data_IF_418297220007
#
_entry.id   IF_418297220007
#
_cell.length_a   1.000
_cell.length_b   1.000
_cell.length_c   1.000
_cell.angle_alpha   90.00
_cell.angle_beta   90.00
_cell.angle_gamma   90.00
#
_symmetry.space_group_name_H-M   'P 1'
#
loop_
_entity.id
_entity.type
_entity.pdbx_description
1 polymer ?
#
# COMPACT_ATOMS: atom_id res chain seq x y z
N UNK A 1 25.48 10.59 -23.13
CA UNK A 1 25.89 11.31 -21.62
C UNK A 1 25.86 12.79 -22.03
N UNK A 2 24.76 13.81 -22.05
CA UNK A 2 24.69 15.10 -22.50
C UNK A 2 25.37 15.87 -20.97
N UNK A 3 26.46 16.32 -21.35
CA UNK A 3 26.73 17.27 -20.26
C UNK A 3 26.02 18.56 -19.41
N UNK A 4 25.23 17.91 -18.71
CA UNK A 4 23.93 19.20 -17.97
C UNK A 4 25.04 20.13 -17.58
N UNK A 5 24.71 21.01 -17.87
CA UNK A 5 25.71 22.81 -17.57
C UNK A 5 24.76 22.73 -15.95
N UNK A 6 25.51 22.68 -15.17
CA UNK A 6 24.66 23.40 -13.77
C UNK A 6 23.88 25.08 -14.08
N UNK A 7 22.85 24.73 -13.28
CA UNK A 7 22.13 26.11 -13.49
C UNK A 7 22.99 26.57 -12.97
N UNK A 8 23.02 28.48 -13.15
CA UNK A 8 23.08 29.64 -12.43
C UNK A 8 21.97 29.50 -10.89
N UNK A 9 22.33 30.26 -10.17
CA UNK A 9 21.62 30.60 -8.43
C UNK A 9 19.96 31.11 -9.11
N UNK A 10 20.05 31.90 -10.28
CA UNK A 10 18.80 32.49 -10.40
C UNK A 10 18.24 31.28 -11.49
N UNK A 11 18.55 30.84 -11.84
CA UNK A 11 17.75 29.67 -12.71
C UNK A 11 17.23 28.45 -12.22
N UNK A 12 18.13 28.54 -10.90
CA UNK A 12 17.08 27.75 -9.84
C UNK A 12 16.25 28.15 -9.04
N UNK A 13 16.37 28.92 -8.65
CA UNK A 13 14.85 29.63 -8.28
C UNK A 13 14.17 29.86 -8.64
N UNK A 14 13.87 30.16 -10.08
CA UNK A 14 12.89 30.46 -11.14
C UNK A 14 12.84 29.01 -11.22
N UNK A 15 13.27 28.25 -11.11
CA UNK A 15 13.04 26.11 -11.71
C UNK A 15 12.55 26.10 -10.34
N UNK A 16 12.46 26.41 -8.93
CA UNK A 16 11.65 25.92 -7.70
C UNK A 16 9.90 26.95 -7.70
N UNK A 17 9.92 28.31 -8.34
CA UNK A 17 9.10 28.48 -8.37
C UNK A 17 8.12 28.02 -9.48
N UNK A 18 8.60 27.59 -10.02
CA UNK A 18 7.55 26.29 -11.26
C UNK A 18 7.21 25.25 -10.61
N UNK A 19 8.58 24.22 -9.61
CA UNK A 19 8.03 23.34 -9.47
C UNK A 19 6.73 23.67 -8.09
N UNK A 20 7.08 24.66 -7.27
CA UNK A 20 6.04 25.10 -6.55
C UNK A 20 4.61 25.30 -6.81
N UNK A 21 4.50 25.64 -7.77
CA UNK A 21 3.02 26.10 -8.27
C UNK A 21 2.99 24.51 -8.91
N UNK A 22 3.45 23.84 -9.33
CA UNK A 22 3.12 22.14 -9.68
C UNK A 22 2.82 21.17 -8.75
N UNK A 23 3.61 21.28 -7.71
CA UNK A 23 3.05 20.62 -6.50
C UNK A 23 2.01 20.94 -5.46
N UNK A 24 1.54 22.25 -5.61
CA UNK A 24 0.44 22.61 -4.99
C UNK A 24 -0.75 22.06 -6.06
N UNK A 25 -0.84 21.94 -6.99
CA UNK A 25 -2.13 21.44 -7.94
C UNK A 25 -2.00 19.06 -8.22
N UNK A 26 -0.97 18.69 -7.18
CA UNK A 26 -0.80 17.57 -6.97
C UNK A 26 -1.57 17.06 -5.42
N UNK A 27 -2.89 16.48 -5.46
CA UNK A 27 -3.74 15.63 -4.91
C UNK A 27 -2.59 14.37 -4.21
N UNK A 28 -2.06 13.98 -5.21
CA UNK A 28 -1.93 11.81 -5.04
C UNK A 28 -0.45 12.03 -4.46
N UNK A 29 -0.49 11.64 -3.14
CA UNK A 29 0.85 11.54 -2.31
C UNK A 29 2.34 11.05 -3.36
N UNK A 30 2.16 9.97 -4.36
CA UNK A 30 3.23 8.96 -4.55
C UNK A 30 3.53 10.09 -5.94
N UNK A 31 2.52 10.34 -6.63
CA UNK A 31 3.16 11.43 -7.31
C UNK A 31 3.98 12.67 -6.95
N UNK A 32 3.69 13.28 -6.24
CA UNK A 32 4.01 14.02 -5.38
C UNK A 32 4.78 13.95 -4.88
N UNK A 33 5.74 12.72 -3.88
CA UNK A 33 6.44 12.69 -3.29
C UNK A 33 7.92 12.00 -4.64
N UNK A 34 7.36 11.89 -5.85
CA UNK A 34 8.50 11.57 -7.14
C UNK A 34 8.77 12.71 -7.63
N UNK A 35 7.71 13.84 -7.59
CA UNK A 35 7.65 14.77 -8.42
C UNK A 35 9.31 15.70 -7.29
N UNK A 36 8.52 15.97 -6.21
CA UNK A 36 9.77 16.48 -5.24
C UNK A 36 11.22 15.63 -4.83
N UNK A 37 11.25 14.74 -5.18
CA UNK A 37 12.26 13.67 -5.05
C UNK A 37 13.23 13.99 -6.57
N UNK A 38 12.35 13.97 -7.45
CA UNK A 38 13.38 14.58 -9.20
C UNK A 38 13.66 16.37 -9.01
N UNK A 39 12.77 16.87 -8.45
CA UNK A 39 12.93 17.95 -8.32
C UNK A 39 14.48 18.26 -7.43
N UNK A 40 14.45 18.21 -6.08
CA UNK A 40 15.76 17.72 -5.14
C UNK A 40 17.40 17.48 -6.19
N UNK A 41 16.46 16.36 -6.44
CA UNK A 41 18.09 15.94 -7.75
C UNK A 41 18.55 16.82 -8.28
N UNK A 42 17.77 16.98 -9.29
CA UNK A 42 17.87 18.40 -10.40
C UNK A 42 18.42 19.62 -10.17
N UNK A 43 17.48 20.10 -9.02
CA UNK A 43 18.01 21.75 -8.50
C UNK A 43 19.60 21.74 -7.86
N UNK A 44 19.52 19.99 -7.28
CA UNK A 44 21.43 20.25 -6.41
C UNK A 44 22.06 19.39 -7.41
N UNK A 45 22.16 19.36 -8.86
CA UNK A 45 22.98 18.74 -9.56
C UNK A 45 23.13 17.12 -8.65
N UNK A 46 22.34 16.94 -8.05
CA UNK A 46 22.52 14.94 -7.73
C UNK A 46 22.02 14.33 -8.65
N UNK A 47 22.80 12.82 -8.32
CA UNK A 47 22.79 11.86 -9.05
C UNK A 47 21.40 11.01 -8.78
N UNK A 48 20.61 11.49 -7.70
CA UNK A 48 19.72 10.71 -6.86
C UNK A 48 19.19 11.47 -6.15
N UNK A 49 17.71 11.76 -5.24
CA UNK A 49 17.26 11.99 -4.44
C UNK A 49 16.53 11.24 -3.58
N UNK A 50 16.45 11.05 -1.86
CA UNK A 50 15.34 10.15 -1.64
C UNK A 50 14.66 11.05 -0.31
N UNK A 51 13.66 10.74 -0.60
CA UNK A 51 12.55 11.26 0.77
C UNK A 51 12.07 9.86 2.00
N UNK A 52 12.26 10.25 3.40
CA UNK A 52 12.17 9.64 4.26
C UNK A 52 10.96 10.27 5.35
N UNK A 53 10.04 10.33 5.46
CA UNK A 53 9.06 10.90 6.00
C UNK A 53 8.74 9.35 7.71
N UNK A 54 8.88 10.55 8.64
CA UNK A 54 9.05 10.51 9.80
C UNK A 54 7.72 10.25 10.67
N UNK A 55 7.57 9.02 11.31
CA UNK A 55 6.41 8.41 12.40
C UNK A 55 6.98 8.73 13.85
N UNK A 56 6.32 9.78 14.34
CA UNK A 56 6.74 10.19 15.34
C UNK A 56 6.39 9.44 16.78
N UNK A 57 5.09 8.58 16.90
CA UNK A 57 4.48 7.51 17.53
C UNK A 57 5.38 6.52 17.93
N UNK A 58 6.20 6.06 16.87
CA UNK A 58 7.55 4.72 16.37
C UNK A 58 8.66 5.01 16.84
N UNK A 59 9.16 6.26 16.50
CA UNK A 59 10.25 7.07 16.83
C UNK A 59 10.82 6.18 15.41
N UNK A 60 10.65 5.88 14.35
CA UNK A 60 11.07 5.04 12.83
C UNK A 60 10.49 6.15 12.10
N UNK A 61 12.04 5.96 10.74
CA UNK A 61 11.86 6.81 9.72
C UNK A 61 11.31 5.55 8.58
N UNK A 62 10.27 5.98 7.61
CA UNK A 62 9.99 5.08 6.25
C UNK A 62 10.81 5.64 5.34
N UNK A 63 11.69 4.64 4.72
CA UNK A 63 11.41 5.44 3.06
C UNK A 63 10.27 5.12 2.79
N UNK A 64 10.42 6.20 1.57
CA UNK A 64 9.06 6.45 0.65
C UNK A 64 9.15 6.32 -0.77
N UNK A 65 10.29 7.22 -1.29
CA UNK A 65 10.88 7.06 -2.73
C UNK A 65 12.10 7.62 -2.91
N UNK A 66 12.59 7.09 -4.20
CA UNK A 66 13.97 7.60 -4.41
C UNK A 66 13.87 7.46 -6.20
N UNK A 67 14.53 8.81 -6.86
CA UNK A 67 14.32 8.86 -8.32
C UNK A 67 14.88 8.04 -9.27
N UNK A 68 15.90 7.21 -8.72
CA UNK A 68 16.52 5.56 -8.88
C UNK A 68 16.31 4.52 -9.12
N UNK A 69 15.12 4.45 -7.73
CA UNK A 69 14.80 3.01 -7.76
C UNK A 69 13.31 2.65 -8.19
N UNK A 70 13.37 1.18 -8.49
CA UNK A 70 12.09 0.94 -8.81
C UNK A 70 11.31 0.78 -7.52
N UNK A 71 10.02 1.45 -7.65
CA UNK A 71 9.45 1.85 -6.37
C UNK A 71 8.49 0.38 -5.49
N UNK A 72 8.43 -0.41 -5.66
CA UNK A 72 8.01 -1.65 -4.95
C UNK A 72 8.69 -2.14 -4.00
N UNK A 73 10.38 -2.13 -3.94
CA UNK A 73 11.87 -2.82 -3.18
C UNK A 73 11.71 -1.85 -2.18
N UNK A 74 10.92 -0.74 -2.22
CA UNK A 74 12.29 0.32 -1.23
C UNK A 74 10.85 1.02 0.03
N UNK A 75 10.06 0.80 -0.51
CA UNK A 75 8.94 1.66 0.11
C UNK A 75 8.69 1.24 1.46
N UNK A 76 8.35 1.57 2.65
CA UNK A 76 7.92 1.44 3.70
C UNK A 76 9.13 0.55 4.47
N UNK A 77 10.40 0.53 3.28
CA UNK A 77 11.61 0.11 4.77
C UNK A 77 11.93 0.87 5.81
N UNK A 78 12.01 0.50 6.90
CA UNK A 78 12.43 1.05 7.93
C UNK A 78 14.05 1.33 8.00
N UNK A 79 14.51 2.63 8.60
CA UNK A 79 15.67 3.29 9.11
C UNK A 79 15.53 3.53 10.01
N UNK A 80 16.68 2.99 10.94
CA UNK A 80 16.39 3.55 12.16
C UNK A 80 16.57 5.16 12.31
N UNK A 81 16.12 5.68 13.45
CA UNK A 81 16.01 7.17 14.02
C UNK A 81 18.30 7.45 14.42
N UNK A 82 18.34 6.40 15.37
CA UNK A 82 19.59 6.29 16.03
C UNK A 82 20.39 5.16 14.98
N UNK A 83 22.08 6.02 14.71
CA UNK A 83 22.44 5.57 13.89
C UNK A 83 22.32 5.61 12.21
N UNK A 84 21.47 6.15 12.19
CA UNK A 84 21.44 6.78 10.46
C UNK A 84 21.51 8.51 10.64
N UNK A 85 21.83 8.86 8.89
CA UNK A 85 21.72 10.14 8.38
C UNK A 85 20.89 10.85 8.35
N UNK A 86 19.84 10.26 8.28
CA UNK A 86 18.23 10.72 8.06
C UNK A 86 17.67 10.44 9.61
N UNK A 87 18.22 9.93 10.46
CA UNK A 87 18.26 10.05 12.07
C UNK A 87 18.02 11.42 12.38
N UNK A 88 19.78 11.44 12.03
CA UNK A 88 20.30 12.69 13.04
C UNK A 88 19.56 14.08 12.38
N UNK A 89 19.54 13.99 11.08
CA UNK A 89 18.46 15.35 10.24
C UNK A 89 17.51 15.33 11.17
N UNK A 90 16.68 14.63 11.40
CA UNK A 90 15.00 14.50 11.79
C UNK A 90 15.26 15.36 13.11
N UNK A 91 15.88 14.55 13.97
CA UNK A 91 16.20 14.59 15.37
C UNK A 91 16.96 16.09 15.64
N UNK A 92 17.94 16.27 14.82
CA UNK A 92 18.64 17.36 15.11
C UNK A 92 17.88 18.41 14.36
N UNK A 93 16.90 18.61 13.71
CA UNK A 93 16.43 19.19 13.03
C UNK A 93 17.27 20.28 11.88
N UNK A 94 18.39 20.08 11.72
CA UNK A 94 19.27 20.63 11.00
C UNK A 94 19.59 20.24 9.52
N UNK A 95 20.54 21.05 8.43
CA UNK A 95 20.79 20.49 7.28
C UNK A 95 21.97 19.45 7.54
N UNK A 96 22.56 18.56 6.77
CA UNK A 96 23.70 18.30 7.00
C UNK A 96 24.72 17.61 5.56
N UNK A 97 26.00 18.43 5.49
CA UNK A 97 26.79 17.75 3.77
C UNK A 97 27.51 16.87 4.47
N UNK A 98 27.37 16.05 3.96
CA UNK A 98 28.87 14.93 3.76
C UNK A 98 29.37 14.35 2.29
N UNK A 99 30.65 14.73 2.20
CA UNK A 99 31.54 14.44 1.16
C UNK A 99 31.91 12.67 1.26
N UNK A 100 32.27 11.82 1.79
CA UNK A 100 32.61 11.23 2.32
C UNK A 100 31.45 9.84 3.32
N UNK A 101 30.29 9.86 2.67
CA UNK A 101 29.19 9.18 3.24
C UNK A 101 29.43 7.91 4.11
N UNK A 102 30.31 6.79 3.16
CA UNK A 102 30.65 6.06 3.80
C UNK A 102 31.56 5.40 4.84
N UNK A 103 32.29 6.68 4.88
CA UNK A 103 32.92 6.87 5.87
C UNK A 103 32.21 7.63 7.38
N UNK A 104 31.48 7.87 7.40
CA UNK A 104 30.23 8.50 8.36
C UNK A 104 29.95 7.28 8.65
N UNK A 105 30.04 7.15 10.70
CA UNK A 105 29.68 6.36 11.47
C UNK A 105 28.03 6.10 11.44
N UNK A 106 27.32 7.04 10.91
CA UNK A 106 25.57 7.25 10.60
C UNK A 106 25.23 6.80 9.22
N UNK A 107 26.08 6.37 8.77
CA UNK A 107 25.72 5.87 7.21
C UNK A 107 24.95 4.20 7.51
N UNK A 108 23.68 4.05 7.40
CA UNK A 108 22.87 2.80 7.55
C UNK A 108 23.43 2.59 5.82
N UNK A 109 24.14 1.56 5.97
CA UNK A 109 24.91 0.55 4.73
C UNK A 109 23.35 -0.64 4.02
N UNK A 110 22.35 -1.11 4.85
CA UNK A 110 21.44 -1.29 4.74
C UNK A 110 20.82 -1.06 3.37
N UNK A 111 20.52 0.67 2.97
CA UNK A 111 20.21 0.57 1.75
C UNK A 111 21.20 0.22 0.57
N UNK A 112 21.97 0.65 0.89
CA UNK A 112 23.04 0.69 -0.47
C UNK A 112 23.15 -1.41 -0.83
N UNK A 113 22.64 -2.07 -0.16
CA UNK A 113 22.51 -3.38 -0.19
C UNK A 113 21.37 -3.91 -1.24
N UNK A 114 20.12 -3.30 -0.83
CA UNK A 114 19.07 -3.41 -2.01
C UNK A 114 19.06 -2.45 -2.83
N UNK A 115 19.39 -1.02 -2.77
CA UNK A 115 19.54 -0.05 -3.94
C UNK A 115 20.41 -0.61 -5.38
N UNK A 116 21.68 -1.74 -4.56
CA UNK A 116 22.78 -1.23 -5.91
C UNK A 116 23.26 -0.11 -5.55
N UNK A 117 23.07 1.29 -5.40
CA UNK A 117 23.17 2.67 -4.92
C UNK A 117 24.54 3.02 -4.22
N UNK A 118 25.57 3.08 -4.43
CA UNK A 118 26.96 3.58 -3.45
C UNK A 118 26.86 4.68 -3.27
N UNK A 119 26.38 5.42 -2.21
CA UNK A 119 26.09 7.04 -1.59
C UNK A 119 27.80 6.91 -1.01
N UNK A 120 27.86 7.69 -2.24
CA UNK A 120 29.24 8.57 -1.81
C UNK A 120 29.25 9.75 -0.99
N UNK A 121 28.45 11.14 -1.31
CA UNK A 121 28.25 12.02 -0.50
C UNK A 121 26.87 12.29 -0.49
N UNK A 122 26.48 13.14 0.03
CA UNK A 122 24.92 13.37 0.56
C UNK A 122 24.56 14.94 1.06
N UNK A 123 23.71 15.07 0.81
CA UNK A 123 23.36 17.02 1.14
C UNK A 123 21.51 16.31 1.27
N UNK A 124 21.95 16.28 2.52
CA UNK A 124 20.47 16.23 3.88
C UNK A 124 19.51 17.12 4.39
N UNK A 125 18.49 17.33 4.28
CA UNK A 125 17.79 18.70 5.14
C UNK A 125 16.31 18.04 5.72
N UNK A 126 15.68 18.66 6.58
CA UNK A 126 14.62 18.44 7.26
C UNK A 126 13.22 18.89 6.68
N UNK A 127 12.60 17.86 6.46
CA UNK A 127 11.19 18.51 6.22
C UNK A 127 10.41 19.11 7.56
N UNK A 128 9.89 19.49 7.36
CA UNK A 128 9.70 20.53 8.51
C UNK A 128 7.82 21.25 8.50
N UNK A 129 7.15 20.88 8.73
CA UNK A 129 5.47 21.13 8.51
C UNK A 129 5.24 21.70 9.86
N UNK A 130 4.46 23.44 10.22
CA UNK A 130 3.91 23.81 11.32
C UNK A 130 4.68 23.45 12.51
N UNK A 131 6.17 23.34 12.65
CA UNK A 131 7.14 23.10 13.53
C UNK A 131 7.07 21.90 13.86
N UNK A 132 6.49 20.97 13.60
CA UNK A 132 7.15 19.37 13.15
C UNK A 132 7.31 18.87 12.11
N UNK A 133 8.65 18.19 12.42
CA UNK A 133 9.55 17.21 11.46
C UNK A 133 8.65 15.91 10.96
N UNK A 134 8.91 16.46 9.61
CA UNK A 134 7.56 15.42 8.81
C UNK A 134 8.70 13.86 8.21
N UNK A 135 9.84 14.28 8.13
CA UNK A 135 10.54 13.59 7.59
C UNK A 135 11.99 14.11 7.19
N UNK A 136 12.59 13.50 6.35
CA UNK A 136 14.18 13.84 5.60
C UNK A 136 14.21 13.73 3.67
N UNK A 137 14.71 14.65 3.51
CA UNK A 137 15.00 14.64 2.21
C UNK A 137 16.44 14.49 2.06
N UNK A 138 16.84 13.98 1.03
CA UNK A 138 18.43 13.36 0.59
C UNK A 138 18.31 13.85 -0.48
N UNK A 139 19.49 14.40 -1.02
CA UNK A 139 20.10 14.56 -2.34
C UNK A 139 21.84 13.70 -2.33
N UNK A 140 21.67 12.58 -3.21
CA UNK A 140 22.68 11.83 -3.18
C UNK A 140 24.12 11.86 -4.33
N UNK A 141 25.11 11.86 -3.83
CA UNK A 141 26.23 11.84 -4.94
C UNK A 141 26.25 13.06 -5.89
N UNK A 142 26.71 14.03 -5.63
CA UNK A 142 26.94 15.30 -6.36
C UNK A 142 27.62 14.77 -7.31
N UNK A 143 26.91 15.50 -8.86
CA UNK A 143 27.18 15.22 -10.30
C UNK A 143 28.57 15.84 -10.49
N UNK A 144 29.30 16.66 -10.18
CA UNK A 144 30.05 18.02 -10.29
C UNK A 144 30.60 18.64 -8.99
N UNK A 145 31.64 18.39 -8.67
CA UNK A 145 32.81 18.82 -7.53
C UNK A 145 31.82 18.38 -6.24
N UNK A 146 32.08 19.52 -5.10
CA UNK A 146 31.15 18.53 -3.59
C UNK A 146 29.74 19.73 -3.78
N UNK A 147 28.65 19.14 -2.78
CA UNK A 147 27.89 20.10 -2.21
C UNK A 147 28.42 21.36 -1.15
N UNK A 148 27.64 22.43 -2.00
CA UNK A 148 28.07 23.30 -1.07
C UNK A 148 26.52 23.92 -0.66
N UNK A 149 26.96 25.25 0.70
CA UNK A 149 26.22 25.87 0.90
C UNK A 149 24.75 26.53 0.19
N UNK A 150 25.25 26.97 -1.01
CA UNK A 150 24.10 27.59 -1.89
C UNK A 150 22.99 26.24 -2.46
N UNK A 151 23.75 25.06 -2.46
CA UNK A 151 23.03 23.59 -2.77
C UNK A 151 21.68 23.06 -1.34
N UNK A 152 22.51 23.73 -0.27
CA UNK A 152 22.14 23.05 0.69
C UNK A 152 20.68 24.38 1.16
N UNK A 153 21.05 26.24 0.63
CA UNK A 153 19.87 26.38 0.77
C UNK A 153 18.66 26.33 -0.27
N UNK A 154 18.89 26.13 -1.26
CA UNK A 154 17.86 25.47 -2.31
C UNK A 154 17.50 24.61 -2.01
N UNK A 155 17.71 23.47 -1.43
CA UNK A 155 17.41 22.57 -1.25
C UNK A 155 16.34 22.60 0.69
N UNK A 156 16.73 23.68 1.23
CA UNK A 156 16.24 23.94 2.35
C UNK A 156 15.10 24.43 2.01
N UNK A 157 14.74 25.25 1.21
CA UNK A 157 13.36 25.83 0.61
C UNK A 157 12.62 25.23 -0.09
N UNK A 158 13.03 24.27 -0.93
CA UNK A 158 12.09 22.89 -1.35
C UNK A 158 11.54 22.11 -0.50
N UNK A 159 12.38 22.04 0.58
CA UNK A 159 11.98 21.11 1.66
C UNK A 159 11.18 21.61 2.56
N UNK A 160 11.10 23.05 2.63
CA UNK A 160 9.94 23.97 3.37
C UNK A 160 9.06 23.64 2.81
N UNK A 161 8.56 23.99 1.25
CA UNK A 161 7.60 24.22 0.47
C UNK A 161 7.06 22.50 0.08
N UNK A 162 7.99 21.54 -0.21
CA UNK A 162 7.23 20.41 0.52
C UNK A 162 6.57 19.91 1.23
N UNK A 163 7.44 20.13 2.94
CA UNK A 163 6.74 19.65 4.05
C UNK A 163 5.15 19.72 4.31
N UNK A 164 5.04 20.79 3.29
CA UNK A 164 3.54 21.52 3.42
C UNK A 164 2.80 21.16 2.55
N UNK A 165 3.20 20.92 1.15
CA UNK A 165 2.55 20.08 0.62
C UNK A 165 2.09 18.31 0.71
N UNK A 166 3.32 18.14 1.38
CA UNK A 166 3.28 16.82 1.76
C UNK A 166 1.82 16.26 3.18
N UNK A 167 2.41 17.22 3.94
CA UNK A 167 1.31 17.51 4.93
C UNK A 167 -0.22 17.50 4.95
N UNK A 168 -0.26 18.33 3.52
CA UNK A 168 -1.84 18.86 3.03
C UNK A 168 -2.03 17.62 2.49
N UNK A 169 -1.55 16.88 1.56
CA UNK A 169 -2.00 15.48 0.95
C UNK A 169 -2.62 14.26 1.54
N UNK A 170 -1.53 14.47 2.90
CA UNK A 170 -1.91 12.80 3.77
C UNK A 170 -2.74 13.20 4.45
N UNK A 171 -3.43 14.80 4.80
CA UNK A 171 -4.71 15.01 5.51
C UNK A 171 -5.97 14.88 4.93
N UNK A 172 -5.52 15.29 3.57
CA UNK A 172 -6.87 15.39 2.27
C UNK A 172 -7.33 13.36 2.14
N UNK A 173 -5.96 13.08 2.33
CA UNK A 173 -6.20 11.50 1.85
C UNK A 173 -6.75 11.23 3.31
N UNK A 174 -6.24 11.47 4.08
CA UNK A 174 -7.02 11.15 5.71
C UNK A 174 -8.94 10.94 5.42
N UNK A 175 -9.29 12.48 5.29
CA UNK A 175 -10.24 12.67 5.08
C UNK A 175 -10.83 12.52 3.97
N UNK A 176 -10.80 12.16 2.95
CA UNK A 176 -11.35 11.18 1.53
C UNK A 176 -11.95 10.05 2.54
N UNK A 177 -10.77 9.25 3.07
CA UNK A 177 -11.02 8.07 3.65
C UNK A 177 -12.27 7.99 4.39
N UNK A 178 -11.78 9.09 5.43
CA UNK A 178 -13.28 8.84 6.46
C UNK A 178 -14.17 9.19 6.27
N UNK A 179 -14.45 10.26 4.72
CA UNK A 179 -15.72 10.74 4.27
C UNK A 179 -16.33 9.51 3.84
N UNK A 180 -15.61 8.82 3.13
CA UNK A 180 -15.83 7.20 2.18
C UNK A 180 -16.72 6.54 3.18
N UNK A 181 -16.00 6.10 4.44
CA UNK A 181 -15.99 5.05 5.65
C UNK A 181 -17.54 5.48 6.07
N UNK A 182 -17.70 7.04 6.30
CA UNK A 182 -18.67 7.14 7.00
C UNK A 182 -20.22 7.35 6.02
N UNK A 183 -19.58 7.58 4.74
CA UNK A 183 -20.86 7.24 3.45
C UNK A 183 -21.29 6.03 3.78
N UNK A 184 -20.80 5.24 3.63
CA UNK A 184 -20.44 3.36 3.66
C UNK A 184 -21.62 3.40 4.89
N UNK A 185 -21.24 3.34 6.28
CA UNK A 185 -21.59 3.20 7.52
C UNK A 185 -22.88 3.28 7.60
N UNK A 186 -23.33 4.83 6.44
CA UNK A 186 -24.93 5.50 6.89
C UNK A 186 -25.50 4.11 6.18
N UNK A 187 -25.59 3.59 5.28
CA UNK A 187 -26.58 2.26 4.50
C UNK A 187 -26.81 1.64 5.66
N UNK A 188 -25.46 0.74 5.72
CA UNK A 188 -26.10 -0.41 7.02
C UNK A 188 -26.87 0.01 8.59
N UNK A 189 -26.23 1.31 9.08
CA UNK A 189 -27.23 1.77 9.88
C UNK A 189 -28.26 1.56 9.83
N UNK A 190 -28.78 3.02 8.56
CA UNK A 190 -30.09 2.91 7.95
C UNK A 190 -30.97 1.61 8.12
N UNK A 191 -30.32 0.38 7.15
CA UNK A 191 -31.30 -0.69 7.64
C UNK A 191 -31.54 -1.35 9.08
N UNK A 192 -30.66 -1.75 9.75
CA UNK A 192 -30.96 -1.66 10.98
C UNK A 192 -31.89 -0.61 11.65
N UNK A 193 -31.76 0.53 11.81
CA UNK A 193 -32.96 1.37 12.26
C UNK A 193 -34.36 0.72 11.89
N UNK A 194 -34.22 0.55 10.72
CA UNK A 194 -35.83 0.38 10.01
C UNK A 194 -35.89 -1.20 10.64
N UNK A 195 -35.06 -1.93 10.30
CA UNK A 195 -35.29 -3.18 11.17
C UNK A 195 -35.68 -3.42 12.24
N UNK A 196 -35.04 -2.40 13.26
CA UNK A 196 -35.44 -2.49 14.66
C UNK A 196 -36.65 -1.89 14.84
N UNK A 197 -36.98 -1.01 14.10
CA UNK A 197 -38.44 -0.13 13.63
C UNK A 197 -39.48 -1.43 14.15
N UNK A 198 -39.86 -2.00 12.11
CA UNK A 198 -40.29 -3.03 12.15
C UNK A 198 -40.37 -4.15 13.37
N UNK A 199 -39.28 -4.35 14.10
CA UNK A 199 -40.02 -5.26 15.41
C UNK A 199 -40.54 -4.69 16.33
N UNK A 200 -40.10 -3.95 16.82
CA UNK A 200 -41.24 -2.56 17.75
C UNK A 200 -43.10 -2.84 17.45
N UNK A 201 -43.50 -3.24 15.90
CA UNK A 201 -44.84 -3.37 15.96
C UNK A 201 -45.10 -4.71 16.42
N UNK A 202 -46.18 -4.57 17.02
CA UNK A 202 -47.00 -5.83 17.60
C UNK A 202 -47.58 -6.54 16.27
N UNK A 203 -48.22 -6.54 15.45
CA UNK A 203 -48.69 -6.70 14.16
C UNK A 203 -47.97 -7.55 13.17
N UNK A 204 -46.33 -7.77 13.38
CA UNK A 204 -45.26 -8.46 12.78
C UNK A 204 -45.83 -10.07 12.82
N UNK A 205 -45.80 -10.73 12.38
CA UNK A 205 -46.27 -12.22 12.21
C UNK A 205 -44.22 -13.11 12.55
N UNK A 206 -44.46 -13.85 13.12
CA UNK A 206 -43.18 -14.61 13.85
C UNK A 206 -41.73 -15.31 12.68
N UNK A 207 -42.81 -15.53 11.97
CA UNK A 207 -41.49 -15.40 10.28
C UNK A 207 -41.26 -14.32 9.97
N UNK A 208 -41.59 -13.24 9.96
CA UNK A 208 -41.19 -12.14 10.05
C UNK A 208 -39.97 -11.44 10.78
N UNK A 209 -40.46 -11.49 11.92
CA UNK A 209 -39.61 -11.33 13.17
C UNK A 209 -38.69 -12.13 12.41
N UNK A 210 -38.01 -13.39 12.48
CA UNK A 210 -36.82 -14.04 12.23
C UNK A 210 -36.64 -13.27 11.15
N UNK A 211 -36.78 -13.33 9.98
CA UNK A 211 -36.28 -12.48 8.90
C UNK A 211 -35.86 -11.00 9.15
N UNK A 212 -36.34 -10.68 10.20
CA UNK A 212 -35.56 -9.05 10.27
C UNK A 212 -34.53 -9.45 11.68
N UNK A 213 -34.17 -9.94 12.23
CA UNK A 213 -33.19 -10.67 13.25
C UNK A 213 -32.19 -10.83 12.43
N UNK A 214 -32.52 -12.06 11.55
CA UNK A 214 -31.62 -12.13 10.56
C UNK A 214 -30.61 -10.98 9.72
N UNK A 215 -31.63 -9.95 9.63
CA UNK A 215 -31.11 -8.62 8.55
C UNK A 215 -30.19 -7.78 9.77
N UNK A 216 -31.21 -7.99 11.40
CA UNK A 216 -29.98 -7.17 12.21
C UNK A 216 -28.63 -7.64 12.32
N UNK A 217 -28.55 -9.24 12.72
CA UNK A 217 -27.30 -9.61 12.63
C UNK A 217 -26.41 -9.99 11.38
N UNK A 218 -26.87 -9.69 10.10
CA UNK A 218 -25.92 -9.67 8.76
C UNK A 218 -24.93 -8.44 8.86
N UNK A 219 -26.39 -7.18 9.49
CA UNK A 219 -25.79 -5.77 8.89
C UNK A 219 -24.91 -5.81 10.07
N UNK A 220 -24.80 -6.13 11.50
CA UNK A 220 -23.89 -6.16 12.54
C UNK A 220 -22.64 -6.73 11.98
N UNK A 221 -22.90 -7.76 11.62
CA UNK A 221 -21.33 -8.24 11.52
C UNK A 221 -20.72 -7.67 10.26
N UNK A 222 -21.64 -7.04 9.02
CA UNK A 222 -20.73 -5.89 7.93
C UNK A 222 -19.82 -5.14 8.72
N UNK A 223 -20.96 -4.69 9.67
CA UNK A 223 -20.15 -3.30 10.10
C UNK A 223 -18.79 -3.46 10.57
N UNK A 224 -18.77 -4.78 11.54
CA UNK A 224 -17.62 -5.24 12.32
C UNK A 224 -16.87 -5.31 11.20
N UNK A 225 -17.05 -6.26 9.86
CA UNK A 225 -15.58 -6.53 9.35
C UNK A 225 -15.35 -5.48 8.29
N UNK A 226 -16.29 -4.29 8.47
CA UNK A 226 -16.15 -2.67 7.64
C UNK A 226 -15.27 -2.30 8.71
N UNK A 227 -15.41 -2.14 9.62
CA UNK A 227 -14.90 -1.54 10.54
C UNK A 227 -13.14 -1.67 10.57
N UNK A 228 -13.12 -3.38 10.70
CA UNK A 228 -12.26 -4.03 10.95
C UNK A 228 -10.84 -3.59 9.24
N UNK A 229 -11.22 -3.64 8.94
CA UNK A 229 -11.30 -3.76 6.99
C UNK A 229 -10.73 -1.66 7.03
N UNK A 230 -11.46 -1.85 7.51
CA UNK A 230 -10.86 -0.01 7.78
C UNK A 230 -9.90 0.56 8.29
N UNK A 231 -9.78 -0.22 10.00
CA UNK A 231 -8.60 -0.08 10.37
C UNK A 231 -7.35 -0.60 9.74
N UNK A 232 -7.13 -1.57 9.43
CA UNK A 232 -6.42 -2.53 8.62
C UNK A 232 -6.03 -1.80 7.72
N UNK A 233 -6.84 -0.80 6.45
CA UNK A 233 -6.22 -0.14 4.98
C UNK A 233 -5.72 1.39 5.99
N UNK A 234 -6.26 1.78 6.96
CA UNK A 234 -5.84 2.86 7.59
C UNK A 234 -4.28 2.57 7.93
N UNK A 235 -4.14 1.67 8.36
CA UNK A 235 -2.79 1.26 9.48
C UNK A 235 -1.88 1.19 7.86
N UNK A 236 -2.09 0.27 6.99
CA UNK A 236 -1.16 -0.15 5.70
C UNK A 236 -0.86 1.32 4.89
N UNK A 237 -1.99 2.22 4.87
CA UNK A 237 -2.00 3.63 4.14
C UNK A 237 -0.78 4.41 5.11
N UNK A 238 -1.03 5.02 6.03
CA UNK A 238 -0.15 5.20 6.98
C UNK A 238 1.40 4.94 6.94
N UNK A 239 1.61 3.66 6.78
CA UNK A 239 3.05 2.63 6.82
C UNK A 239 3.17 2.23 7.97
N UNK A 240 2.10 2.45 8.87
CA UNK A 240 2.40 1.89 10.29
C UNK A 240 2.03 0.68 10.31
N UNK A 241 1.77 -0.57 9.77
CA UNK A 241 2.08 -1.80 9.51
C UNK A 241 3.34 -2.17 9.33
N UNK A 242 3.77 -2.69 10.51
CA UNK A 242 5.23 -3.90 10.60
C UNK A 242 4.78 -4.69 10.06
N UNK A 243 5.67 -5.42 8.91
CA UNK A 243 5.29 -6.88 8.40
C UNK A 243 6.27 -7.58 9.32
N UNK A 244 5.75 -8.48 9.70
CA UNK A 244 6.81 -9.52 10.77
C UNK A 244 7.07 -10.39 9.65
N UNK A 245 7.66 -10.46 8.47
CA UNK A 245 8.38 -11.35 7.61
C UNK A 245 9.49 -13.06 8.33
N UNK A 246 8.89 -13.84 7.88
CA UNK A 246 9.58 -14.85 8.07
C UNK A 246 9.41 -16.11 7.31
N UNK A 247 10.60 -17.05 6.99
CA UNK A 247 10.34 -18.28 6.32
C UNK A 247 9.31 -19.03 6.59
N UNK A 248 8.56 -19.96 5.72
CA UNK A 248 7.74 -20.52 6.16
C UNK A 248 6.93 -21.33 5.14
N UNK A 249 6.56 -22.67 5.12
CA UNK A 249 6.15 -23.27 4.21
C UNK A 249 5.05 -23.19 3.58
N UNK A 250 4.86 -22.56 2.29
CA UNK A 250 3.82 -21.93 1.45
C UNK A 250 3.13 -23.05 1.19
N UNK A 251 3.17 -24.17 0.77
CA UNK A 251 2.06 -25.43 0.67
C UNK A 251 1.07 -25.95 1.47
N UNK A 252 1.70 -25.61 2.85
CA UNK A 252 1.06 -25.81 4.33
C UNK A 252 0.32 -24.47 4.51
N UNK A 253 0.60 -23.20 4.17
CA UNK A 253 -0.62 -22.29 4.47
C UNK A 253 -1.69 -22.47 3.16
N UNK A 254 -1.24 -22.54 2.42
CA UNK A 254 -2.29 -22.91 1.25
C UNK A 254 -3.13 -23.79 1.40
N UNK A 255 -2.57 -25.32 1.74
CA UNK A 255 -3.87 -26.30 2.33
C UNK A 255 -4.12 -25.90 3.63
N UNK A 256 -3.57 -24.99 4.80
CA UNK A 256 -4.54 -23.99 5.73
C UNK A 256 -5.70 -23.47 5.09
N UNK A 257 -5.54 -22.51 4.22
CA UNK A 257 -6.49 -21.95 3.42
C UNK A 257 -7.56 -22.48 2.73
N UNK A 258 -7.13 -23.36 2.40
CA UNK A 258 -8.47 -24.15 1.10
C UNK A 258 -9.17 -24.90 2.70
N UNK A 259 -8.54 -25.72 3.59
CA UNK A 259 -9.50 -25.80 4.59
C UNK A 259 -10.45 -25.20 5.31
N UNK A 260 -9.84 -24.36 5.45
CA UNK A 260 -11.00 -23.17 6.28
C UNK A 260 -11.50 -22.59 5.11
N UNK A 261 -11.52 -22.81 3.89
CA UNK A 261 -12.71 -22.20 3.11
C UNK A 261 -13.67 -23.30 2.16
N UNK A 262 -12.91 -25.06 2.64
CA UNK A 262 -14.16 -25.79 2.08
C UNK A 262 -15.22 -26.20 2.58
N UNK A 263 -15.61 -25.83 3.70
CA UNK A 263 -16.62 -26.01 4.85
C UNK A 263 -17.61 -24.85 3.48
N UNK A 264 -17.35 -23.59 3.67
CA UNK A 264 -17.87 -22.49 3.39
C UNK A 264 -18.67 -22.74 1.59
N UNK A 265 -17.44 -23.66 0.77
CA UNK A 265 -17.74 -23.59 -0.70
C UNK A 265 -18.70 -24.90 0.04
N UNK A 266 -18.64 -25.59 0.10
CA UNK A 266 -19.51 -27.28 0.32
C UNK A 266 -21.31 -26.55 0.92
N UNK A 267 -21.17 -26.00 1.38
CA UNK A 267 -22.49 -25.25 1.80
C UNK A 267 -22.96 -24.49 0.44
N UNK A 268 -22.54 -23.97 -0.47
CA UNK A 268 -22.60 -22.49 -0.98
C UNK A 268 -22.49 -23.89 -2.35
N UNK A 269 -22.79 -25.13 -2.54
CA UNK A 269 -22.70 -25.80 -3.51
C UNK A 269 -21.34 -26.41 -4.65
N UNK A 270 -20.60 -25.22 -4.29
CA UNK A 270 -19.36 -25.38 -5.05
C UNK A 270 -18.29 -26.26 -4.87
N UNK A 271 -17.18 -26.95 -5.55
CA UNK A 271 -16.89 -27.59 -5.35
C UNK A 271 -14.93 -26.90 -5.04
N UNK A 272 -14.47 -26.88 -4.20
CA UNK A 272 -13.01 -26.19 -4.30
C UNK A 272 -12.28 -27.56 -4.07
N UNK A 273 -11.21 -27.10 -4.95
CA UNK A 273 -9.89 -27.91 -6.08
C UNK A 273 -8.86 -27.27 -5.01
N UNK A 274 -7.83 -27.96 -4.65
CA UNK A 274 -6.50 -27.35 -4.54
C UNK A 274 -5.44 -28.56 -5.20
N UNK A 275 -4.83 -27.58 -6.04
CA UNK A 275 -3.48 -28.09 -7.64
C UNK A 275 -2.41 -27.70 -7.01
N UNK A 276 -1.85 -28.23 -6.34
CA UNK A 276 -0.40 -27.40 -5.63
C UNK A 276 0.97 -28.62 -6.26
N UNK A 277 2.02 -28.23 -6.34
CA UNK A 277 3.02 -28.98 -6.61
C UNK A 277 3.13 -29.83 -5.44
N UNK A 278 4.04 -31.06 -5.90
CA UNK A 278 4.34 -31.58 -4.10
C UNK A 278 5.10 -31.20 -3.51
N UNK A 279 6.18 -29.94 -4.08
CA UNK A 279 7.02 -28.99 -3.67
C UNK A 279 7.28 -28.01 -3.85
N UNK A 280 6.65 -26.68 -3.36
CA UNK A 280 6.88 -25.15 -3.41
C UNK A 280 7.96 -24.81 -2.28
N UNK A 281 8.75 -24.11 -2.78
CA UNK A 281 9.88 -23.16 -2.14
C UNK A 281 9.24 -22.64 -0.39
N UNK A 282 10.13 -22.39 -0.19
CA UNK A 282 9.78 -21.77 0.92
C UNK A 282 9.59 -20.12 0.94
N UNK A 283 8.65 -19.52 1.61
CA UNK A 283 8.74 -18.07 1.50
C UNK A 283 8.83 -16.97 2.58
N UNK A 284 9.72 -16.43 2.24
CA UNK A 284 9.82 -15.68 3.22
C UNK A 284 8.82 -13.88 3.44
N UNK A 285 7.64 -14.26 3.68
CA UNK A 285 6.80 -13.13 3.98
C UNK A 285 6.39 -12.77 5.57
N UNK A 286 5.57 -12.02 5.78
CA UNK A 286 4.26 -12.11 6.63
C UNK A 286 2.97 -13.06 6.68
N UNK A 287 3.30 -13.94 7.37
CA UNK A 287 2.43 -15.47 7.03
C UNK A 287 0.90 -15.05 7.18
N UNK A 288 0.97 -14.17 7.75
CA UNK A 288 -1.01 -13.85 8.55
C UNK A 288 -1.41 -13.18 7.73
N UNK A 289 -0.62 -12.20 6.92
CA UNK A 289 -0.91 -10.97 5.67
C UNK A 289 -0.56 -11.92 4.76
N UNK A 290 -0.21 -12.61 4.16
CA UNK A 290 -0.45 -13.60 2.55
C UNK A 290 -1.81 -14.48 3.13
N UNK A 291 -1.62 -14.94 4.32
CA UNK A 291 -3.09 -16.20 4.75
C UNK A 291 -4.35 -15.19 4.36
N UNK A 292 -4.36 -13.77 5.06
CA UNK A 292 -5.55 -12.23 4.59
C UNK A 292 -5.50 -12.49 3.20
N UNK A 293 -4.80 -12.21 2.40
CA UNK A 293 -4.79 -12.33 1.11
C UNK A 293 -5.64 -13.50 0.52
N UNK A 294 -4.97 -14.78 0.37
CA UNK A 294 -5.60 -15.93 -0.08
C UNK A 294 -6.99 -16.38 0.53
N UNK A 295 -7.38 -16.14 1.66
CA UNK A 295 -8.78 -16.02 2.23
C UNK A 295 -9.66 -14.88 1.80
N UNK A 296 -9.36 -13.75 1.25
CA UNK A 296 -10.20 -12.89 0.89
C UNK A 296 -10.65 -13.19 -0.66
N UNK A 297 -9.24 -14.07 -1.36
CA UNK A 297 -9.58 -13.98 -3.07
C UNK A 297 -10.48 -15.56 -3.14
N UNK A 298 -10.18 -16.44 -2.01
CA UNK A 298 -10.93 -18.11 -2.11
C UNK A 298 -12.57 -17.08 -1.47
N UNK A 299 -12.58 -16.31 -0.67
CA UNK A 299 -14.25 -15.86 0.05
C UNK A 299 -14.87 -14.69 -1.15
N UNK A 300 -14.09 -14.34 -2.53
CA UNK A 300 -14.68 -13.30 -3.48
C UNK A 300 -14.95 -14.65 -4.64
N UNK A 301 -14.70 -15.86 -4.82
CA UNK A 301 -14.58 -16.73 -5.61
C UNK A 301 -15.70 -17.59 -4.81
N UNK A 302 -15.88 -17.87 -3.46
CA UNK A 302 -16.72 -18.13 -3.16
C UNK A 302 -18.49 -17.13 -3.13
N UNK A 303 -18.45 -15.91 -3.44
CA UNK A 303 -19.45 -15.12 -3.10
C UNK A 303 -20.04 -14.96 -4.55
N UNK A 304 -19.64 -15.23 -4.83
CA UNK A 304 -19.50 -14.72 -6.86
C UNK A 304 -19.57 -15.55 -7.73
N UNK A 305 -19.38 -16.91 -7.55
CA UNK A 305 -19.69 -18.28 -7.97
C UNK A 305 -21.24 -18.15 -8.29
N UNK A 306 -21.26 -19.27 -9.89
CA UNK A 306 -22.28 -19.50 -9.80
C UNK A 306 -22.84 -20.91 -8.95
N UNK A 307 -24.29 -21.60 -9.01
CA UNK A 307 -24.45 -22.47 -8.33
C UNK A 307 -24.06 -23.64 -9.26
N UNK A 308 -23.11 -24.51 -8.18
CA UNK A 308 -22.43 -26.08 -8.65
C UNK A 308 -21.44 -25.56 -9.62
N UNK A 309 -20.85 -24.58 -9.19
CA UNK A 309 -19.62 -23.87 -9.51
C UNK A 309 -18.15 -24.18 -9.09
N UNK A 310 -17.01 -24.13 -9.82
CA UNK A 310 -15.87 -24.79 -8.94
C UNK A 310 -14.93 -23.96 -8.83
N UNK A 311 -13.81 -23.82 -7.86
CA UNK A 311 -13.20 -22.55 -7.13
C UNK A 311 -11.45 -23.87 -7.29
N UNK A 312 -10.49 -23.07 -8.09
CA UNK A 312 -9.18 -23.97 -7.63
C UNK A 312 -8.39 -22.95 -7.38
N UNK A 313 -7.61 -23.26 -6.36
CA UNK A 313 -6.36 -22.98 -5.91
C UNK A 313 -5.13 -23.69 -6.05
N UNK A 314 -4.17 -22.64 -7.09
CA UNK A 314 -3.56 -23.60 -7.24
C UNK A 314 -2.08 -22.69 -7.50
N UNK A 315 -0.74 -23.35 -7.19
CA UNK A 315 0.66 -22.66 -7.01
C UNK A 315 1.85 -22.84 -8.23
N UNK A 316 2.50 -21.99 -8.54
CA UNK A 316 3.54 -22.36 -9.59
C UNK A 316 4.67 -21.94 -8.79
N UNK A 317 6.18 -22.09 -8.83
CA UNK A 317 6.80 -21.46 -8.51
C UNK A 317 8.16 -21.42 -9.79
N UNK A 318 8.70 -20.43 -9.82
CA UNK A 318 9.62 -19.59 -10.78
C UNK A 318 10.88 -19.90 -10.36
N UNK A 319 11.65 -19.52 -10.62
CA UNK A 319 13.19 -19.28 -10.17
C UNK A 319 13.14 -17.91 -9.00
N UNK A 320 12.28 -17.05 -9.93
CA UNK A 320 12.85 -16.01 -8.57
C UNK A 320 11.14 -15.31 -7.91
N UNK A 321 10.43 -16.75 -8.31
CA UNK A 321 8.61 -15.94 -8.11
C UNK A 321 7.77 -17.41 -7.29
N UNK A 322 7.53 -16.84 -6.53
CA UNK A 322 6.19 -17.86 -6.18
C UNK A 322 4.83 -17.26 -6.71
N UNK A 323 4.50 -17.66 -7.78
CA UNK A 323 2.90 -17.47 -8.20
C UNK A 323 1.64 -18.49 -7.74
N UNK A 324 0.79 -17.71 -6.45
CA UNK A 324 -0.32 -18.49 -6.40
C UNK A 324 -1.63 -17.88 -7.04
N UNK A 325 -2.49 -18.82 -7.29
CA UNK A 325 -3.60 -18.54 -8.40
C UNK A 325 -4.72 -19.01 -7.66
N UNK A 326 -5.85 -18.05 -7.75
CA UNK A 326 -7.60 -18.12 -7.15
C UNK A 326 -8.53 -18.30 -8.67
N UNK A 327 -8.64 -19.14 -8.80
CA UNK A 327 -9.79 -19.20 -10.37
C UNK A 327 -11.05 -19.78 -9.76
N UNK A 328 -12.07 -19.27 -10.34
CA UNK A 328 -13.45 -19.18 -9.84
C UNK A 328 -14.27 -19.32 -11.69
N UNK A 329 -15.30 -20.36 -11.76
CA UNK A 329 -15.78 -20.20 -12.95
C UNK A 329 -17.44 -19.21 -12.53
N UNK A 330 -16.95 -18.38 -12.21
CA UNK A 330 -18.43 -17.29 -11.34
C UNK A 330 -19.06 -16.33 -12.67
N UNK A 331 -19.49 -15.49 -12.28
CA UNK A 331 -20.30 -14.78 -12.84
C UNK A 331 -19.12 -13.94 -13.82
N UNK A 332 -17.46 -14.16 -13.62
CA UNK A 332 -16.98 -12.57 -14.50
C UNK A 332 -17.08 -11.73 -14.05
N UNK A 333 -16.70 -10.81 -14.93
CA UNK A 333 -16.21 -9.28 -13.96
C UNK A 333 -16.18 -8.93 -15.84
N UNK A 334 -16.99 -7.16 -15.56
CA UNK A 334 -16.97 -6.55 -17.31
C UNK A 334 -15.37 -5.79 -16.84
N UNK A 335 -14.85 -5.84 -18.72
CA UNK A 335 -13.86 -4.94 -18.79
C UNK A 335 -13.87 -3.41 -18.27
N UNK A 336 -14.25 -2.61 -17.85
CA UNK A 336 -14.86 -1.67 -17.61
C UNK A 336 -14.71 -1.69 -15.91
N UNK A 337 -14.49 -2.62 -15.37
CA UNK A 337 -14.78 -2.87 -13.99
C UNK A 337 -13.52 -3.14 -13.85
N UNK A 338 -12.39 -3.58 -14.42
CA UNK A 338 -11.54 -4.64 -14.20
C UNK A 338 -10.31 -3.53 -13.86
N UNK A 339 -9.82 -2.23 -13.66
CA UNK A 339 -9.15 -1.20 -13.72
C UNK A 339 -9.48 -0.57 -12.25
N UNK A 340 -10.51 -0.54 -11.66
CA UNK A 340 -11.17 -0.23 -10.82
C UNK A 340 -11.61 -1.39 -9.29
N UNK A 341 -10.90 -2.61 -9.98
CA UNK A 341 -11.49 -3.60 -8.86
C UNK A 341 -10.64 -3.26 -7.39
N UNK A 342 -9.35 -2.59 -7.77
CA UNK A 342 -8.13 -2.68 -6.32
C UNK A 342 -8.77 -1.11 -5.55
N UNK A 343 -9.66 -0.11 -6.30
CA UNK A 343 -10.07 1.03 -5.56
C UNK A 343 -10.56 0.36 -4.41
N UNK A 344 -10.72 1.57 -3.58
CA UNK A 344 -11.18 1.55 -2.15
C UNK A 344 -13.13 1.62 -2.70
N UNK A 345 -13.52 0.70 -1.78
CA UNK A 345 -14.98 0.65 -1.55
C UNK A 345 -15.76 0.18 -2.65
N UNK A 346 -14.73 0.03 -3.93
CA UNK A 346 -15.12 -0.38 -5.38
C UNK A 346 -16.08 -1.43 -5.20
N UNK A 347 -16.75 -1.44 -5.79
CA UNK A 347 -17.53 -2.56 -5.72
C UNK A 347 -18.53 -2.21 -7.00
N UNK A 348 -18.18 -3.88 -8.29
CA UNK A 348 -19.25 -3.72 -9.27
C UNK A 348 -20.33 -3.72 -9.66
N UNK A 349 -21.00 -2.93 -10.72
CA UNK A 349 -22.63 -2.54 -10.14
C UNK A 349 -23.76 -3.84 -10.20
N UNK A 350 -23.05 -5.32 -10.95
CA UNK A 350 -23.58 -6.03 -11.36
C UNK A 350 -23.34 -6.94 -9.61
N UNK A 351 -22.14 -6.30 -8.80
CA UNK A 351 -21.88 -7.61 -7.62
C UNK A 351 -22.93 -6.68 -6.66
N UNK A 352 -22.96 -5.55 -6.56
CA UNK A 352 -24.08 -4.84 -5.43
C UNK A 352 -25.60 -5.36 -5.30
N UNK A 353 -26.34 -6.00 -6.20
CA UNK A 353 -27.19 -6.72 -6.00
C UNK A 353 -27.41 -8.11 -5.70
N UNK A 354 -26.25 -8.51 -5.59
CA UNK A 354 -26.01 -10.41 -5.41
C UNK A 354 -25.57 -10.46 -3.99
N UNK A 355 -24.76 -9.63 -3.44
CA UNK A 355 -23.83 -10.02 -2.37
C UNK A 355 -23.59 -8.66 -1.64
N UNK A 356 -23.30 -9.04 -0.15
CA UNK A 356 -22.92 -8.03 0.96
C UNK A 356 -21.30 -8.09 0.92
N UNK A 357 -20.68 -6.76 0.68
CA UNK A 357 -19.46 -7.13 1.06
C UNK A 357 -18.71 -5.81 0.97
N UNK A 358 -17.93 -5.34 1.78
CA UNK A 358 -17.04 -3.53 2.09
C UNK A 358 -16.50 -3.43 1.09
N UNK A 359 -15.83 -3.55 -0.44
CA UNK A 359 -15.66 -3.00 -1.00
C UNK A 359 -13.60 -2.51 -0.53
N UNK A 360 -13.25 -3.20 0.23
CA UNK A 360 -12.17 -2.74 0.95
C UNK A 360 -11.23 -4.35 0.37
N UNK A 361 -11.75 -5.12 0.60
CA UNK A 361 -10.58 -6.73 0.50
C UNK A 361 -9.88 -6.91 -0.60
N UNK A 362 -9.80 -6.53 -1.61
CA UNK A 362 -9.20 -6.12 -2.58
C UNK A 362 -7.92 -5.41 -2.43
N UNK A 363 -8.28 -4.15 -2.38
CA UNK A 363 -7.42 -2.98 -2.08
C UNK A 363 -6.94 -3.27 -1.16
N UNK A 364 -7.09 -3.98 0.16
CA UNK A 364 -5.88 -4.27 1.12
C UNK A 364 -5.52 -5.19 0.77
N UNK A 365 -5.44 -6.45 -0.23
CA UNK A 365 -5.13 -7.78 -0.68
C UNK A 365 -4.23 -7.20 -1.90
N UNK A 366 -3.79 -5.98 -2.28
CA UNK A 366 -2.81 -5.73 -3.01
C UNK A 366 -2.00 -4.78 -2.35
N UNK A 367 -2.63 -4.34 -1.33
CA UNK A 367 -1.32 -3.38 -0.38
C UNK A 367 -0.80 -4.19 0.05
N UNK A 368 -1.23 -5.28 0.47
CA UNK A 368 0.03 -6.40 1.42
C UNK A 368 0.67 -6.88 0.38
N UNK A 369 0.43 -7.22 -0.92
CA UNK A 369 0.76 -7.70 -2.27
C UNK A 369 2.09 -7.36 -2.04
N UNK A 370 1.98 -5.64 -2.83
CA UNK A 370 2.79 -4.94 -2.85
C UNK A 370 4.07 -4.31 -1.97
N UNK A 371 3.84 -4.77 -0.83
CA UNK A 371 4.05 -4.12 0.67
C UNK A 371 4.82 -5.59 0.97
N UNK A 372 5.01 -6.73 -0.05
CA UNK A 372 5.98 -7.94 -0.02
C UNK A 372 6.63 -7.57 -1.10
N UNK A 373 7.24 -6.79 -2.18
CA UNK A 373 7.56 -6.85 -3.21
C UNK A 373 6.96 -7.55 -4.33
N UNK A 374 5.46 -7.92 -3.91
CA UNK A 374 5.08 -8.67 -4.98
C UNK A 374 3.87 -7.92 -6.00
N UNK A 375 3.25 -8.81 -6.94
CA UNK A 375 2.05 -7.98 -7.92
C UNK A 375 1.26 -8.72 -7.93
N UNK A 376 -0.50 -8.52 -8.07
CA UNK A 376 -1.32 -8.98 -7.96
C UNK A 376 -1.96 -9.00 -9.48
N UNK A 377 -2.77 -9.75 -10.09
CA UNK A 377 -3.32 -9.33 -11.88
C UNK A 377 -4.69 -10.29 -11.42
N UNK A 378 -5.46 -9.05 -12.09
CA UNK A 378 -7.08 -10.36 -12.44
C UNK A 378 -6.86 -10.75 -14.00
N UNK A 379 -7.68 -11.92 -14.15
CA UNK A 379 -7.87 -11.91 -15.85
C UNK A 379 -9.67 -12.86 -15.68
N UNK A 380 -10.17 -11.81 -16.17
CA UNK A 380 -11.86 -12.05 -15.85
C UNK A 380 -12.41 -11.69 -17.58
N UNK A 381 -13.37 -12.95 -17.81
CA UNK A 381 -14.47 -13.03 -18.55
C UNK A 381 -15.91 -13.17 -18.20
N UNK A 382 -17.03 -12.29 -18.30
CA UNK A 382 -18.16 -11.75 -18.27
C UNK A 382 -19.26 -13.46 -18.37
N UNK A 383 -19.37 -14.24 -17.59
CA UNK A 383 -20.00 -15.39 -17.75
C UNK A 383 -18.95 -16.90 -18.04
N UNK A 384 -17.71 -16.72 -17.69
CA UNK A 384 -16.81 -17.72 -17.56
C UNK A 384 -16.11 -17.94 -16.33
N UNK A 385 -15.66 -16.61 -15.66
CA UNK A 385 -15.32 -16.95 -14.62
C UNK A 385 -13.89 -15.70 -14.08
N UNK A 386 -13.58 -15.86 -12.81
CA UNK A 386 -12.42 -14.88 -12.08
C UNK A 386 -10.93 -15.81 -11.93
N UNK A 387 -9.45 -15.64 -12.68
CA UNK A 387 -8.37 -15.95 -12.07
C UNK A 387 -8.11 -14.18 -11.28
N UNK A 388 -7.53 -14.41 -10.48
CA UNK A 388 -6.92 -14.14 -9.47
C UNK A 388 -5.18 -14.35 -9.93
N UNK A 389 -4.20 -14.12 -9.83
CA UNK A 389 -2.76 -14.05 -9.80
C UNK A 389 -1.96 -13.37 -8.76
N UNK A 390 -1.05 -14.26 -7.71
CA UNK A 390 -0.30 -13.53 -6.61
C UNK A 390 0.83 -13.63 -7.00
N UNK A 391 2.05 -12.79 -6.97
CA UNK A 391 2.70 -12.68 -7.41
C UNK A 391 3.90 -12.33 -6.26
N UNK A 392 4.66 -13.26 -5.64
CA UNK A 392 5.68 -13.21 -4.66
C UNK A 392 6.94 -13.24 -4.62
N UNK A 393 8.23 -13.04 -4.47
CA UNK A 393 9.22 -12.85 -5.07
C UNK A 393 10.01 -13.95 -3.38
N UNK A 394 10.36 -14.94 -4.31
CA UNK A 394 11.45 -16.04 -3.17
C UNK A 394 12.32 -15.38 -3.04
N UNK A 395 13.18 -14.46 -3.74
CA UNK A 395 14.48 -13.88 -2.88
C UNK A 395 14.02 -12.88 -2.28
N UNK A 396 14.06 -12.89 -0.82
CA UNK A 396 13.95 -11.75 0.02
C UNK A 396 15.21 -11.66 1.18
N UNK A 397 15.98 -11.12 0.46
CA UNK A 397 17.64 -10.75 1.13
C UNK A 397 17.06 -9.94 2.45
#
# INVERSE_FOLDING_TARGET
>A
MLDRVPFSLLERYQRLAEISRDLASTVDLDVLLNRIAQAAADLSNAQAASILLYDESKGQLYFQCATNLDEPLMRGLVVPVEGSIAGWIVTHRQPIIIDEAQKDPRHFGNIAKVTHVTTNSLLGVPLIAKDKVIGALEAINKQAGQFTEEDQDVLMDLAAQAAVVIENARLFQQSDLIAELVHELRTPLASLRTATHLLLRKDVAEEQRQKVVNIIQSETSRLIDMTTAFLDLARLESGRIQFQAQVFDARGLLEECAGLMQTKASENGLVLRVDLPAELPPLKADRDKIKQVIINLLSNSVKYNRPTGKITLSAEARPDELIIAVSDTGSGIRPLDLSHLFEKFYRARSAERITQGTGLGLAISKRIVVAHGGQIEVQSEVGEGTTFRVHLPLRGD
#
